data_IF_317942314426
#
_entry.id   IF_317942314426
#
_cell.length_a   1.000
_cell.length_b   1.000
_cell.length_c   1.000
_cell.angle_alpha   90.00
_cell.angle_beta   90.00
_cell.angle_gamma   90.00
#
_symmetry.space_group_name_H-M   'P 1'
#
loop_
_entity.id
_entity.type
_entity.pdbx_description
1 polymer ?
#
# COMPACT_ATOMS: atom_id res chain seq x y z
N UNK A 1 -30.09 58.37 4.14
CA UNK A 1 -30.68 58.16 5.40
C UNK A 1 -30.65 56.65 5.58
N UNK A 2 -30.37 55.70 4.79
CA UNK A 2 -30.68 54.64 4.68
C UNK A 2 -29.35 53.43 5.14
N UNK A 3 -28.47 54.13 4.70
CA UNK A 3 -26.75 54.12 5.42
C UNK A 3 -26.66 53.52 6.68
N UNK A 4 -27.52 54.37 7.30
CA UNK A 4 -27.34 54.30 9.11
C UNK A 4 -27.65 53.99 10.01
N UNK A 5 -28.84 53.21 9.19
CA UNK A 5 -29.71 52.13 9.83
C UNK A 5 -29.01 51.00 9.33
N UNK A 6 -28.55 50.92 8.26
CA UNK A 6 -27.65 49.56 8.13
C UNK A 6 -26.41 49.09 8.87
N UNK A 7 -25.83 50.48 9.32
CA UNK A 7 -24.74 50.58 10.18
C UNK A 7 -24.59 50.21 11.62
N UNK A 8 -26.25 50.95 11.84
CA UNK A 8 -26.16 50.41 13.10
C UNK A 8 -26.82 49.11 13.12
N UNK A 9 -27.23 48.19 12.20
CA UNK A 9 -27.72 46.76 12.41
C UNK A 9 -26.72 46.18 12.55
N UNK A 10 -25.73 46.26 11.67
CA UNK A 10 -24.38 45.32 11.84
C UNK A 10 -23.71 45.73 12.89
N UNK A 11 -23.46 46.86 13.27
CA UNK A 11 -23.31 47.19 14.93
C UNK A 11 -23.49 46.21 15.98
N UNK A 12 -25.17 46.33 15.77
CA UNK A 12 -25.65 45.65 16.61
C UNK A 12 -25.80 43.89 17.28
N UNK A 13 -25.51 43.50 15.38
CA UNK A 13 -25.18 41.91 15.21
C UNK A 13 -23.77 41.83 15.80
N UNK A 14 -22.77 43.01 15.00
CA UNK A 14 -21.10 42.27 15.63
C UNK A 14 -20.94 42.28 17.17
N UNK A 15 -21.80 43.36 17.79
CA UNK A 15 -22.05 43.32 19.44
C UNK A 15 -22.51 42.11 20.14
N UNK A 16 -23.69 41.49 19.66
CA UNK A 16 -24.44 40.36 20.14
C UNK A 16 -23.13 39.09 20.01
N UNK A 17 -22.60 38.78 18.54
CA UNK A 17 -21.58 38.08 18.03
C UNK A 17 -20.25 38.22 19.07
N UNK A 18 -20.26 39.15 19.82
CA UNK A 18 -19.22 39.03 20.73
C UNK A 18 -19.42 38.38 22.29
N UNK A 19 -20.93 38.80 22.56
CA UNK A 19 -21.54 38.37 24.28
C UNK A 19 -21.81 36.93 23.64
N UNK A 20 -22.26 36.65 22.76
CA UNK A 20 -23.04 34.68 22.24
C UNK A 20 -21.24 34.17 22.46
N UNK A 21 -19.96 34.67 22.64
CA UNK A 21 -18.77 33.31 22.45
C UNK A 21 -18.69 32.26 21.75
N UNK A 22 -17.46 31.78 22.30
CA UNK A 22 -17.17 30.32 21.80
C UNK A 22 -18.58 29.52 22.15
N UNK A 23 -18.96 29.40 23.61
CA UNK A 23 -20.35 28.48 24.14
C UNK A 23 -21.34 28.33 23.02
N UNK A 24 -21.83 29.26 21.77
CA UNK A 24 -22.59 28.77 21.07
C UNK A 24 -22.39 27.63 20.36
N UNK A 25 -20.94 28.07 20.04
CA UNK A 25 -20.08 26.96 18.82
C UNK A 25 -20.12 25.78 19.23
N UNK A 26 -19.20 25.89 20.82
CA UNK A 26 -19.39 24.32 20.90
C UNK A 26 -20.58 23.54 21.37
N UNK A 27 -22.00 24.12 22.01
CA UNK A 27 -23.29 23.78 22.23
C UNK A 27 -23.41 23.25 20.77
N UNK A 28 -23.47 23.55 19.84
CA UNK A 28 -23.67 23.29 18.30
C UNK A 28 -23.18 22.51 17.84
N UNK A 29 -21.62 21.98 18.23
CA UNK A 29 -20.93 21.23 17.74
C UNK A 29 -21.74 19.93 18.93
N UNK A 30 -21.54 19.78 20.12
CA UNK A 30 -22.14 19.10 20.75
C UNK A 30 -23.93 18.40 20.28
N UNK A 31 -24.56 19.40 20.17
CA UNK A 31 -25.95 18.98 19.52
C UNK A 31 -25.60 17.56 18.26
N UNK A 32 -24.81 18.61 17.41
CA UNK A 32 -24.36 17.95 16.77
C UNK A 32 -23.40 16.12 16.74
N UNK A 33 -23.05 16.20 16.91
CA UNK A 33 -22.35 14.56 17.79
C UNK A 33 -23.41 13.92 18.26
N UNK A 34 -24.32 14.70 19.35
CA UNK A 34 -24.88 14.02 19.76
C UNK A 34 -26.20 13.04 19.10
N UNK A 35 -26.56 14.09 17.89
CA UNK A 35 -27.38 13.56 16.75
C UNK A 35 -27.31 12.33 16.16
N UNK A 36 -25.53 12.58 15.57
CA UNK A 36 -24.98 11.87 15.04
C UNK A 36 -25.07 10.12 15.60
N UNK A 37 -24.46 10.30 16.90
CA UNK A 37 -24.90 9.32 17.51
C UNK A 37 -25.82 8.55 17.62
N UNK A 38 -26.72 9.19 18.30
CA UNK A 38 -28.16 9.45 18.10
C UNK A 38 -28.44 8.32 16.84
N UNK A 39 -28.47 8.59 15.79
CA UNK A 39 -28.80 7.91 14.24
C UNK A 39 -27.54 6.72 14.23
N UNK A 40 -26.35 6.56 14.67
CA UNK A 40 -25.37 5.79 14.47
C UNK A 40 -26.11 4.53 15.12
N UNK A 41 -26.50 4.64 16.66
CA UNK A 41 -26.48 3.67 17.81
C UNK A 41 -28.26 3.16 16.96
N UNK A 42 -28.91 3.69 16.09
CA UNK A 42 -30.47 3.38 15.41
C UNK A 42 -30.60 3.00 14.27
N UNK A 43 -29.16 3.13 13.59
CA UNK A 43 -29.15 2.52 12.41
C UNK A 43 -28.54 0.86 12.14
N UNK A 44 -27.03 0.81 13.39
CA UNK A 44 -26.29 -0.33 13.80
C UNK A 44 -26.91 -1.31 14.78
N UNK A 45 -26.97 -2.39 14.65
CA UNK A 45 -27.28 -3.36 15.67
C UNK A 45 -25.75 -4.08 15.81
N UNK A 46 -25.37 -3.62 17.30
CA UNK A 46 -24.02 -4.27 17.45
C UNK A 46 -24.51 -5.03 18.43
N UNK A 47 -24.40 -6.60 17.57
CA UNK A 47 -23.99 -7.98 17.96
C UNK A 47 -23.04 -8.08 18.79
N UNK A 48 -23.38 -7.96 20.02
CA UNK A 48 -22.69 -7.94 21.60
C UNK A 48 -21.80 -9.61 21.63
N UNK A 49 -22.58 -10.29 20.78
CA UNK A 49 -22.38 -11.93 21.28
C UNK A 49 -22.14 -12.89 20.00
N UNK A 50 -21.76 -12.40 18.64
CA UNK A 50 -21.15 -13.06 17.65
C UNK A 50 -19.88 -12.53 17.57
N UNK A 51 -18.58 -13.70 17.35
CA UNK A 51 -17.72 -14.37 16.88
C UNK A 51 -16.83 -13.39 16.67
N UNK A 52 -15.85 -12.66 17.19
CA UNK A 52 -14.59 -13.99 17.26
C UNK A 52 -13.62 -13.33 18.01
N UNK A 53 -14.01 -12.83 19.14
CA UNK A 53 -12.99 -11.83 20.05
C UNK A 53 -11.76 -12.87 20.91
N UNK A 54 -12.23 -14.02 20.97
CA UNK A 54 -10.48 -14.77 21.03
C UNK A 54 -9.45 -14.47 20.41
N UNK A 55 -9.81 -14.75 19.04
CA UNK A 55 -8.37 -14.52 18.30
C UNK A 55 -8.11 -13.62 17.93
N UNK A 56 -9.08 -12.43 17.27
CA UNK A 56 -8.77 -11.35 17.01
C UNK A 56 -7.97 -10.38 18.58
N UNK A 57 -8.19 -10.61 19.47
CA UNK A 57 -7.57 -9.83 20.90
C UNK A 57 -6.59 -10.77 20.76
N UNK A 58 -6.14 -12.05 21.00
CA UNK A 58 -5.04 -12.45 20.91
C UNK A 58 -3.99 -12.07 19.87
N UNK A 59 -4.54 -11.97 18.79
CA UNK A 59 -3.62 -11.67 18.00
C UNK A 59 -3.27 -10.16 18.29
N UNK A 60 -4.15 -9.12 18.14
CA UNK A 60 -3.96 -7.82 18.63
C UNK A 60 -2.96 -7.41 19.84
N UNK A 61 -3.29 -8.37 20.74
CA UNK A 61 -2.15 -8.75 22.00
C UNK A 61 -0.66 -8.82 21.92
N UNK A 62 -0.42 -10.06 21.13
CA UNK A 62 0.57 -10.55 20.59
C UNK A 62 1.26 -9.10 19.70
N UNK A 63 0.73 -8.50 18.08
CA UNK A 63 1.00 -7.43 17.55
C UNK A 63 1.08 -5.96 18.01
N UNK A 64 0.06 -5.68 19.14
CA UNK A 64 0.30 -4.55 20.24
C UNK A 64 1.33 -4.63 20.76
N UNK A 65 1.98 -5.29 21.04
CA UNK A 65 3.05 -5.38 22.43
C UNK A 65 4.31 -5.05 21.92
N UNK A 66 4.52 -3.77 22.86
CA UNK A 66 5.82 -3.19 22.35
C UNK A 66 7.18 -3.89 22.19
N UNK A 67 7.38 -5.73 23.14
CA UNK A 67 8.31 -6.18 23.35
C UNK A 67 8.42 -7.17 22.04
N UNK A 68 6.99 -8.05 21.70
CA UNK A 68 6.98 -8.66 20.61
C UNK A 68 6.84 -8.63 19.32
N UNK A 69 6.11 -6.73 19.10
CA UNK A 69 6.07 -6.45 17.63
C UNK A 69 7.42 -6.89 17.16
N UNK A 70 8.64 -6.29 17.58
CA UNK A 70 9.80 -6.54 16.74
C UNK A 70 10.23 -7.52 16.42
N UNK A 71 10.35 -8.87 16.91
CA UNK A 71 10.63 -10.09 16.85
C UNK A 71 9.80 -10.99 16.17
N UNK A 72 8.39 -10.26 16.01
CA UNK A 72 7.34 -10.72 15.49
C UNK A 72 7.23 -10.27 13.80
N UNK A 73 7.53 -8.83 13.57
CA UNK A 73 8.06 -8.63 12.40
C UNK A 73 9.07 -8.67 11.98
N UNK A 74 10.28 -9.09 12.70
CA UNK A 74 11.66 -10.31 11.97
C UNK A 74 11.25 -11.61 11.86
N UNK A 75 10.48 -11.98 11.97
CA UNK A 75 9.78 -13.47 11.71
C UNK A 75 8.99 -13.16 10.13
N UNK A 76 8.12 -12.44 9.98
CA UNK A 76 7.18 -11.78 9.32
C UNK A 76 7.85 -11.17 8.23
N UNK A 77 8.62 -10.53 7.99
CA UNK A 77 9.81 -10.44 7.00
C UNK A 77 10.67 -11.57 6.57
N UNK A 78 11.18 -12.10 7.38
CA UNK A 78 12.13 -13.25 7.33
C UNK A 78 11.05 -14.17 6.55
N UNK A 79 9.80 -14.65 6.86
CA UNK A 79 8.77 -15.11 6.32
C UNK A 79 8.39 -14.85 4.65
N UNK A 80 8.66 -13.46 4.61
CA UNK A 80 8.11 -12.77 3.15
C UNK A 80 9.23 -13.24 2.37
N UNK A 81 10.49 -12.69 2.80
CA UNK A 81 11.61 -13.24 1.81
C UNK A 81 12.04 -14.36 1.45
N UNK A 82 12.00 -15.39 2.59
CA UNK A 82 11.50 -17.20 2.32
C UNK A 82 10.42 -17.05 0.90
N UNK A 83 9.42 -16.93 1.15
CA UNK A 83 8.70 -17.12 0.50
C UNK A 83 8.99 -16.30 -0.86
N UNK A 84 9.52 -15.42 -0.95
CA UNK A 84 9.76 -14.58 -2.33
C UNK A 84 10.98 -15.03 -2.86
N UNK A 85 11.77 -15.23 -2.09
CA UNK A 85 12.84 -16.31 -3.06
C UNK A 85 12.74 -17.61 -3.39
N UNK A 86 11.82 -18.46 -2.47
CA UNK A 86 11.62 -19.52 -3.34
C UNK A 86 10.82 -20.04 -3.92
N UNK A 87 9.17 -18.61 -4.00
CA UNK A 87 8.32 -18.52 -4.72
C UNK A 87 8.41 -17.95 -6.30
N UNK A 88 10.03 -17.17 -6.12
CA UNK A 88 10.30 -16.85 -7.41
C UNK A 88 11.56 -17.64 -7.87
N UNK A 89 11.85 -18.67 -7.48
CA UNK A 89 12.49 -19.43 -8.30
C UNK A 89 12.02 -20.24 -9.45
N UNK A 90 10.58 -20.47 -9.33
CA UNK A 90 10.13 -21.19 -10.30
C UNK A 90 9.76 -19.96 -11.39
N UNK A 91 9.72 -19.15 -11.64
CA UNK A 91 8.92 -18.26 -12.82
C UNK A 91 10.02 -17.94 -12.74
N UNK A 92 11.37 -17.61 -12.03
CA UNK A 92 12.49 -17.01 -12.61
C UNK A 92 13.14 -18.12 -13.73
N UNK A 93 13.04 -19.10 -13.07
CA UNK A 93 13.86 -20.62 -14.04
C UNK A 93 12.90 -20.80 -15.60
N UNK A 94 11.61 -20.52 -15.75
CA UNK A 94 10.47 -20.48 -16.36
C UNK A 94 11.22 -19.41 -17.63
N UNK A 95 11.05 -18.06 -17.10
CA UNK A 95 11.51 -17.18 -17.58
C UNK A 95 12.87 -17.28 -18.63
N UNK A 96 13.94 -17.79 -17.59
CA UNK A 96 15.19 -17.95 -17.84
C UNK A 96 15.31 -18.84 -19.70
N UNK A 97 14.97 -19.63 -18.76
CA UNK A 97 14.70 -20.71 -20.11
C UNK A 97 13.68 -20.32 -21.69
N UNK A 98 12.69 -19.48 -21.22
CA UNK A 98 12.07 -18.80 -22.74
C UNK A 98 12.94 -18.06 -23.52
N UNK A 99 14.38 -17.00 -22.25
CA UNK A 99 15.21 -16.18 -22.99
C UNK A 99 15.89 -16.69 -23.37
N UNK A 100 16.67 -17.47 -22.43
CA UNK A 100 17.85 -17.58 -22.76
C UNK A 100 18.32 -19.34 -22.96
N UNK A 101 17.10 -19.97 -22.87
CA UNK A 101 17.84 -21.44 -23.98
C UNK A 101 17.13 -21.52 -25.20
N UNK A 102 15.87 -20.78 -25.11
CA UNK A 102 14.59 -21.31 -26.55
C UNK A 102 15.02 -19.50 -27.53
N UNK A 103 15.18 -18.51 -26.83
CA UNK A 103 14.99 -17.36 -27.83
C UNK A 103 16.99 -16.74 -28.31
N UNK A 104 17.36 -16.68 -26.85
CA UNK A 104 18.86 -16.47 -27.07
C UNK A 104 19.52 -17.55 -27.95
N UNK A 105 19.41 -18.65 -28.49
CA UNK A 105 20.03 -19.60 -29.47
C UNK A 105 19.41 -19.21 -30.96
N UNK A 106 17.76 -19.57 -30.64
CA UNK A 106 17.24 -18.89 -32.15
C UNK A 106 17.57 -17.75 -33.02
N UNK A 107 18.11 -16.25 -31.85
CA UNK A 107 19.03 -15.04 -32.38
C UNK A 107 19.86 -15.67 -32.73
N UNK A 108 20.98 -16.53 -32.29
CA UNK A 108 22.10 -16.75 -32.91
C UNK A 108 22.13 -17.23 -34.50
N UNK A 109 21.43 -18.22 -34.63
CA UNK A 109 21.32 -19.00 -35.77
C UNK A 109 20.38 -18.19 -37.07
N UNK A 110 19.68 -17.40 -36.29
CA UNK A 110 19.15 -16.41 -37.55
C UNK A 110 20.10 -14.85 -37.70
N UNK A 111 20.77 -14.84 -36.81
CA UNK A 111 22.52 -13.81 -37.18
C UNK A 111 22.96 -14.51 -38.13
N UNK A 112 23.52 -15.94 -38.24
CA UNK A 112 24.17 -16.27 -38.55
C UNK A 112 24.09 -17.05 -40.02
N UNK A 113 22.81 -16.69 -40.28
CA UNK A 113 22.33 -16.79 -41.53
C UNK A 113 21.84 -15.90 -42.31
N UNK A 114 21.51 -14.52 -41.46
CA UNK A 114 22.12 -13.63 -42.19
C UNK A 114 23.05 -12.89 -42.10
N UNK A 115 24.20 -13.96 -42.18
CA UNK A 115 25.75 -13.48 -42.30
C UNK A 115 26.01 -11.84 -41.51
N UNK A 116 25.55 -11.30 -39.91
CA UNK A 116 25.52 -10.07 -39.22
C UNK A 116 27.04 -10.43 -39.13
N UNK A 117 27.47 -9.05 -39.12
CA UNK A 117 28.78 -8.89 -38.74
C UNK A 117 28.93 -9.39 -36.95
N UNK A 118 30.45 -9.83 -36.80
CA UNK A 118 30.61 -10.37 -35.49
C UNK A 118 30.79 -8.96 -34.09
N UNK A 119 30.48 -7.74 -34.46
CA UNK A 119 30.61 -6.55 -33.81
C UNK A 119 29.10 -5.98 -33.50
N UNK A 120 28.61 -6.71 -34.41
CA UNK A 120 27.25 -6.33 -34.28
C UNK A 120 26.06 -7.24 -33.66
N UNK A 121 26.18 -8.58 -34.07
CA UNK A 121 25.69 -9.50 -33.25
C UNK A 121 25.91 -9.47 -31.99
N UNK A 122 27.59 -9.43 -31.71
CA UNK A 122 28.03 -9.14 -30.12
C UNK A 122 27.82 -8.40 -29.53
N UNK A 123 27.51 -7.26 -29.90
CA UNK A 123 26.84 -5.73 -29.34
C UNK A 123 25.05 -6.04 -29.06
N UNK A 124 24.26 -6.69 -29.83
CA UNK A 124 23.05 -6.31 -29.63
C UNK A 124 22.33 -7.92 -28.98
N UNK A 125 23.01 -9.05 -29.39
CA UNK A 125 22.45 -10.30 -28.51
C UNK A 125 23.38 -10.56 -27.57
N UNK A 126 24.45 -10.77 -27.51
CA UNK A 126 25.41 -10.96 -26.51
C UNK A 126 25.49 -10.12 -25.52
N UNK A 127 25.13 -8.48 -25.84
CA UNK A 127 25.37 -7.50 -25.10
C UNK A 127 24.19 -7.36 -24.37
N UNK A 128 23.04 -6.78 -25.54
CA UNK A 128 22.07 -5.84 -24.72
C UNK A 128 20.52 -6.87 -24.47
N UNK A 129 20.65 -8.03 -25.56
CA UNK A 129 19.55 -9.22 -25.70
C UNK A 129 19.94 -9.87 -23.87
N UNK A 130 21.33 -10.31 -23.87
CA UNK A 130 21.90 -11.20 -22.90
C UNK A 130 21.10 -10.69 -21.09
N UNK A 131 22.14 -9.28 -21.19
CA UNK A 131 21.74 -8.27 -20.58
C UNK A 131 20.20 -8.27 -19.79
N UNK A 132 19.13 -7.81 -20.90
CA UNK A 132 18.11 -7.62 -20.57
C UNK A 132 17.08 -9.28 -20.31
N UNK A 133 17.70 -9.89 -20.99
CA UNK A 133 17.21 -11.29 -20.64
C UNK A 133 17.52 -11.77 -18.90
N UNK A 134 18.58 -11.68 -18.70
CA UNK A 134 19.20 -11.56 -17.28
C UNK A 134 18.38 -11.05 -16.43
N UNK A 135 18.35 -9.93 -16.36
CA UNK A 135 17.33 -8.87 -15.53
C UNK A 135 16.08 -9.01 -15.21
N UNK A 136 15.33 -9.38 -16.64
CA UNK A 136 14.01 -9.69 -16.54
C UNK A 136 13.54 -11.22 -16.02
N UNK A 137 14.87 -11.82 -16.33
CA UNK A 137 14.39 -13.56 -15.66
C UNK A 137 15.26 -13.79 -14.05
N UNK A 138 15.70 -12.98 -13.73
CA UNK A 138 16.12 -12.98 -12.41
C UNK A 138 15.71 -12.24 -11.42
N UNK A 139 16.04 -10.82 -11.44
CA UNK A 139 15.20 -9.35 -11.39
C UNK A 139 14.05 -9.63 -10.98
N UNK A 140 12.84 -9.73 -12.36
CA UNK A 140 11.68 -9.38 -12.44
C UNK A 140 10.80 -10.22 -10.80
N UNK A 141 10.80 -11.59 -11.39
CA UNK A 141 10.31 -12.49 -10.20
C UNK A 141 10.65 -12.13 -8.94
N UNK A 142 11.32 -12.18 -8.25
CA UNK A 142 11.40 -11.72 -6.86
C UNK A 142 10.35 -10.33 -6.06
N UNK A 143 11.18 -9.36 -7.55
CA UNK A 143 10.41 -8.09 -7.17
C UNK A 143 8.94 -8.08 -6.92
N UNK A 144 8.53 -9.17 -8.02
CA UNK A 144 6.46 -9.09 -8.26
C UNK A 144 6.53 -9.66 -7.58
N UNK A 145 6.70 -10.66 -6.20
CA UNK A 145 6.22 -11.21 -5.36
C UNK A 145 6.67 -10.42 -4.11
N UNK A 146 7.51 -10.12 -4.09
CA UNK A 146 7.90 -9.34 -2.60
C UNK A 146 7.07 -8.05 -2.73
N UNK A 147 6.74 -7.51 -4.07
CA UNK A 147 5.73 -6.14 -3.48
C UNK A 147 4.65 -5.30 -3.24
N UNK A 148 3.71 -6.92 -3.57
CA UNK A 148 2.35 -7.52 -3.31
C UNK A 148 2.36 -7.48 -1.51
N UNK A 149 3.49 -8.61 -1.42
CA UNK A 149 3.35 -8.81 -0.12
C UNK A 149 3.75 -7.79 1.32
N UNK A 150 5.03 -6.91 0.76
CA UNK A 150 5.16 -6.07 1.47
C UNK A 150 4.33 -5.22 1.52
N UNK A 151 3.54 -4.63 0.65
CA UNK A 151 2.30 -3.75 0.65
C UNK A 151 1.68 -4.51 1.38
N UNK A 152 0.93 -5.73 1.16
CA UNK A 152 -0.11 -6.27 2.80
C UNK A 152 0.90 -5.93 4.01
N UNK A 153 1.74 -5.91 4.14
CA UNK A 153 2.24 -6.16 5.35
C UNK A 153 2.70 -4.66 5.98
N UNK A 154 2.83 -3.44 5.30
CA UNK A 154 2.50 -1.83 5.44
C UNK A 154 0.79 -1.56 5.64
N UNK A 155 0.44 -2.39 4.86
CA UNK A 155 -1.04 -2.43 5.45
C UNK A 155 -1.77 -2.40 6.94
N UNK A 156 -0.92 -3.54 7.24
CA UNK A 156 -0.97 -4.06 8.28
C UNK A 156 -0.45 -3.72 9.54
N UNK A 157 0.44 -2.30 9.49
CA UNK A 157 1.24 -1.89 10.33
C UNK A 157 2.18 -2.11 10.99
N UNK A 158 3.14 -3.38 10.22
CA UNK A 158 3.90 -3.70 10.71
C UNK A 158 5.58 -3.30 10.31
N UNK A 159 5.54 -2.81 8.54
CA UNK A 159 6.20 -1.74 8.21
C UNK A 159 5.65 -0.46 8.64
N UNK A 160 6.68 0.47 8.91
CA UNK A 160 6.18 1.73 8.82
C UNK A 160 6.23 2.44 7.48
#
# INVERSE_FOLDING_TARGET
>A
MSNDSLSQLLNKAKHFRRDLGNKVHEDIVESIYDDAARIAKRAVDIDNKSISMGLDRAIDRVVTSRLYGFPLMMLLLTLVFWLTISGANVPSSMLATLFLDIIYPGLKSLSESLNISWWLDGLLIDGVYLAVGWVISVMLPPMAIFFPLFTLLEDLGYLP
#
